data_IF_276182289071
#
_entry.id   IF_276182289071
#
_cell.length_a   1.000
_cell.length_b   1.000
_cell.length_c   1.000
_cell.angle_alpha   90.00
_cell.angle_beta   90.00
_cell.angle_gamma   90.00
#
_symmetry.space_group_name_H-M   'P 1'
#
loop_
_entity.id
_entity.type
_entity.pdbx_description
1 polymer ?
#
# COMPACT_ATOMS: atom_id res chain seq x y z
N UNK A 1 -7.75 9.48 53.78
CA UNK A 1 -6.03 10.24 53.27
C UNK A 1 -5.69 8.55 53.18
N UNK A 2 -5.48 8.17 51.69
CA UNK A 2 -4.82 7.10 51.05
C UNK A 2 -3.45 7.33 51.01
N UNK A 3 -2.73 6.09 51.31
CA UNK A 3 -1.41 5.93 51.15
C UNK A 3 -1.13 5.68 49.99
N UNK A 4 -0.03 6.14 49.00
CA UNK A 4 0.38 5.92 47.78
C UNK A 4 1.82 5.17 47.98
N UNK A 5 1.74 3.92 47.50
CA UNK A 5 2.74 3.28 47.70
C UNK A 5 3.94 3.49 46.42
N UNK A 6 5.26 3.44 46.78
CA UNK A 6 5.89 3.73 45.84
C UNK A 6 6.40 2.22 44.90
N UNK A 7 6.90 2.51 43.61
CA UNK A 7 7.07 1.72 42.53
C UNK A 7 8.02 1.11 42.94
N UNK A 8 8.56 -0.61 42.56
CA UNK A 8 10.23 -0.78 42.33
C UNK A 8 11.07 -0.63 41.03
N UNK A 9 12.19 0.04 41.25
CA UNK A 9 12.99 0.19 40.49
C UNK A 9 13.80 -1.17 39.58
N UNK A 10 13.67 -0.44 38.11
CA UNK A 10 13.83 -1.75 37.36
C UNK A 10 15.24 -0.98 37.12
N UNK A 11 16.29 -2.09 37.47
CA UNK A 11 17.51 -1.83 37.06
C UNK A 11 18.06 -2.12 36.03
N UNK A 12 18.03 -1.20 35.15
CA UNK A 12 18.72 -1.38 33.49
C UNK A 12 20.02 -1.92 33.72
N UNK A 13 20.33 -2.77 33.36
CA UNK A 13 21.89 -3.44 32.72
C UNK A 13 22.20 -2.99 31.70
N UNK A 14 22.78 -1.74 31.12
CA UNK A 14 23.41 -1.58 30.33
C UNK A 14 24.18 -2.33 29.43
N UNK A 15 24.20 -3.52 28.87
CA UNK A 15 25.16 -3.87 27.89
C UNK A 15 25.92 -2.84 27.39
N UNK A 16 27.43 -2.68 27.56
CA UNK A 16 28.41 -2.33 26.64
C UNK A 16 28.81 -3.20 25.97
N UNK A 17 28.95 -3.46 24.66
CA UNK A 17 29.97 -3.85 23.49
C UNK A 17 29.86 -2.84 22.47
N UNK A 18 31.44 -2.60 22.63
CA UNK A 18 32.81 -2.49 21.69
C UNK A 18 31.98 -2.00 20.36
N UNK A 19 32.63 -1.04 20.19
CA UNK A 19 33.01 -0.35 19.11
C UNK A 19 34.32 -0.62 18.21
N UNK A 20 34.34 -1.78 17.18
CA UNK A 20 35.62 -1.79 16.58
C UNK A 20 35.72 -0.75 15.55
N UNK A 21 36.35 -0.05 15.85
CA UNK A 21 37.27 0.75 14.81
C UNK A 21 38.01 0.30 13.64
N UNK A 22 37.79 -0.01 12.59
CA UNK A 22 38.58 -0.26 11.15
C UNK A 22 38.99 1.28 10.66
N UNK A 23 39.86 1.46 10.90
CA UNK A 23 40.42 2.69 10.33
C UNK A 23 41.26 1.55 9.27
N UNK A 24 40.94 1.62 7.90
CA UNK A 24 41.68 1.28 6.24
C UNK A 24 41.38 2.62 5.14
N UNK A 25 42.50 3.46 5.15
CA UNK A 25 42.87 4.47 4.05
C UNK A 25 43.36 3.40 3.56
N UNK A 26 42.78 3.98 2.07
CA UNK A 26 42.92 3.22 0.78
C UNK A 26 42.57 4.34 -0.68
N UNK A 27 43.43 4.95 -0.50
CA UNK A 27 43.60 6.15 -1.49
C UNK A 27 43.77 5.35 -2.75
N UNK A 28 42.63 5.20 -3.97
CA UNK A 28 42.61 4.64 -4.88
C UNK A 28 42.41 5.90 -5.69
N UNK A 29 43.46 5.94 -6.61
CA UNK A 29 43.68 7.47 -8.02
C UNK A 29 42.43 7.02 -8.84
N UNK A 30 41.89 8.17 -9.13
CA UNK A 30 40.72 8.50 -10.29
C UNK A 30 41.11 8.15 -11.37
N UNK A 31 41.11 7.27 -12.08
CA UNK A 31 41.01 7.41 -13.72
C UNK A 31 39.99 7.75 -14.41
N UNK A 32 39.99 8.71 -14.96
CA UNK A 32 38.69 9.80 -15.56
C UNK A 32 38.86 9.15 -16.56
N UNK A 33 38.18 7.87 -17.23
CA UNK A 33 38.04 7.43 -18.89
C UNK A 33 36.96 8.28 -18.94
N UNK A 34 36.85 9.19 -20.04
CA UNK A 34 36.14 9.96 -20.81
C UNK A 34 35.09 8.94 -21.90
N UNK A 35 33.92 8.59 -20.99
CA UNK A 35 32.98 7.83 -21.72
C UNK A 35 32.15 9.30 -22.32
N UNK A 36 32.44 9.36 -23.33
CA UNK A 36 31.47 9.88 -24.13
C UNK A 36 30.04 9.17 -24.61
N UNK A 37 29.50 9.49 -23.53
CA UNK A 37 27.74 8.77 -23.96
C UNK A 37 27.25 9.75 -25.01
N UNK A 38 27.07 9.10 -25.79
CA UNK A 38 26.19 9.82 -26.88
C UNK A 38 24.68 10.00 -26.20
N UNK A 39 24.53 11.07 -26.17
CA UNK A 39 23.05 11.95 -25.90
C UNK A 39 22.33 11.79 -26.74
N UNK A 40 21.11 10.07 -26.11
CA UNK A 40 19.98 10.07 -27.05
C UNK A 40 19.06 11.34 -27.51
N UNK A 41 18.93 11.47 -28.62
CA UNK A 41 18.47 13.15 -29.28
C UNK A 41 16.85 12.23 -28.13
N UNK A 42 16.50 13.22 -28.03
CA UNK A 42 15.21 13.38 -27.50
C UNK A 42 13.87 13.23 -28.78
N UNK A 43 13.79 11.61 -28.78
CA UNK A 43 12.36 11.58 -30.13
C UNK A 43 11.12 12.53 -29.37
N UNK A 44 10.62 13.57 -30.26
CA UNK A 44 9.49 14.71 -30.27
C UNK A 44 8.74 13.41 -29.67
N UNK A 45 8.57 13.66 -28.64
CA UNK A 45 6.67 12.98 -28.05
C UNK A 45 5.71 13.77 -28.93
N UNK A 46 5.19 13.06 -29.59
CA UNK A 46 4.26 13.40 -30.22
C UNK A 46 3.12 13.33 -29.47
N UNK A 47 2.60 14.82 -28.78
CA UNK A 47 1.08 15.24 -27.66
C UNK A 47 0.15 14.90 -29.18
N UNK A 48 0.21 13.16 -28.61
CA UNK A 48 -1.30 12.92 -29.15
C UNK A 48 -2.78 13.85 -28.35
N UNK A 49 -3.52 14.46 -28.66
CA UNK A 49 -4.25 15.14 -27.87
C UNK A 49 -5.10 14.05 -27.54
N UNK A 50 -5.39 13.62 -26.07
CA UNK A 50 -5.96 12.70 -25.63
C UNK A 50 -7.30 13.61 -25.66
N UNK A 51 -8.17 13.17 -26.20
CA UNK A 51 -9.46 13.60 -26.21
C UNK A 51 -10.27 12.92 -25.37
N UNK A 52 -10.25 13.33 -23.88
CA UNK A 52 -11.02 12.43 -22.97
C UNK A 52 -11.86 12.43 -22.89
N UNK A 53 -12.52 11.34 -23.89
CA UNK A 53 -13.79 11.06 -23.90
C UNK A 53 -14.25 10.89 -21.85
N UNK A 54 -15.58 12.13 -22.16
CA UNK A 54 -16.33 11.95 -20.50
C UNK A 54 -16.60 10.27 -20.09
N UNK A 55 -16.03 10.00 -18.99
CA UNK A 55 -16.81 8.60 -18.18
C UNK A 55 -17.99 8.56 -18.30
N UNK A 56 -18.89 7.57 -18.42
CA UNK A 56 -20.26 7.26 -18.47
C UNK A 56 -20.45 7.92 -17.46
N UNK A 57 -21.87 8.89 -17.23
CA UNK A 57 -22.68 9.69 -16.59
C UNK A 57 -22.13 10.57 -16.05
N UNK A 58 -21.00 11.08 -15.85
CA UNK A 58 -20.92 12.73 -15.82
C UNK A 58 -21.56 13.30 -17.09
N UNK A 59 -22.76 13.99 -16.28
CA UNK A 59 -23.68 15.65 -16.87
C UNK A 59 -23.38 16.74 -15.95
N UNK A 60 -23.45 17.78 -16.84
CA UNK A 60 -23.21 19.17 -16.42
C UNK A 60 -24.78 19.98 -16.52
N UNK A 61 -26.07 19.03 -16.70
CA UNK A 61 -27.10 19.43 -16.86
C UNK A 61 -27.46 20.43 -15.51
N UNK A 62 -27.77 21.29 -16.05
CA UNK A 62 -27.41 22.63 -14.84
C UNK A 62 -27.10 23.33 -13.43
N UNK A 63 -25.86 22.88 -13.81
CA UNK A 63 -24.80 23.51 -12.94
C UNK A 63 -23.82 24.47 -13.50
N UNK A 64 -23.55 25.19 -13.05
CA UNK A 64 -22.21 26.32 -13.80
C UNK A 64 -20.86 25.78 -13.07
N UNK A 65 -20.29 26.27 -13.72
CA UNK A 65 -18.68 25.90 -13.07
C UNK A 65 -18.24 26.54 -11.93
N UNK A 66 -18.89 27.38 -11.45
CA UNK A 66 -18.72 28.07 -9.92
C UNK A 66 -19.09 26.87 -8.98
N UNK A 67 -20.40 26.69 -9.43
CA UNK A 67 -21.12 25.75 -8.65
C UNK A 67 -20.76 24.44 -8.64
N UNK A 68 -20.23 23.53 -9.55
CA UNK A 68 -19.25 22.61 -9.51
C UNK A 68 -18.06 22.95 -8.79
N UNK A 69 -17.30 24.00 -8.70
CA UNK A 69 -16.21 23.94 -8.21
C UNK A 69 -16.61 24.25 -6.60
N UNK A 70 -17.32 24.53 -6.09
CA UNK A 70 -17.90 25.06 -4.46
C UNK A 70 -18.38 23.37 -4.08
N UNK A 71 -19.31 23.05 -4.60
CA UNK A 71 -19.66 21.43 -4.15
C UNK A 71 -18.14 20.83 -4.65
N UNK A 72 -17.45 20.88 -5.23
CA UNK A 72 -16.20 19.82 -5.13
C UNK A 72 -15.38 20.20 -3.50
N UNK A 73 -15.23 21.49 -3.92
CA UNK A 73 -14.61 21.83 -2.30
C UNK A 73 -14.90 21.90 -1.10
N UNK A 74 -16.16 21.72 -1.23
CA UNK A 74 -17.33 21.25 0.01
C UNK A 74 -16.91 19.92 0.23
N UNK A 75 -16.88 19.40 -0.18
CA UNK A 75 -16.88 17.59 -0.49
C UNK A 75 -15.58 17.34 0.09
N UNK A 76 -14.03 18.12 -0.69
CA UNK A 76 -13.03 17.93 -0.34
C UNK A 76 -12.69 17.79 1.15
N UNK A 77 -13.52 19.44 1.96
CA UNK A 77 -13.40 20.15 3.15
C UNK A 77 -14.08 18.39 4.10
N UNK A 78 -14.96 17.55 3.80
CA UNK A 78 -15.37 16.81 4.14
C UNK A 78 -14.83 15.44 4.17
N UNK A 79 -14.16 15.41 2.95
CA UNK A 79 -13.13 14.11 2.90
C UNK A 79 -13.90 13.32 2.29
N UNK A 80 -14.75 13.90 1.46
CA UNK A 80 -15.47 12.84 0.67
C UNK A 80 -14.90 13.38 -1.00
N UNK A 81 -13.71 12.65 -1.43
CA UNK A 81 -13.09 12.75 -2.57
C UNK A 81 -13.29 12.24 -3.36
N UNK A 82 -14.50 11.36 -3.49
CA UNK A 82 -15.41 10.83 -4.70
C UNK A 82 -15.94 11.85 -5.18
N UNK A 83 -16.71 12.49 -4.45
CA UNK A 83 -17.82 13.63 -4.80
C UNK A 83 -16.94 14.69 -5.20
N UNK A 84 -15.86 15.22 -4.88
CA UNK A 84 -15.26 16.30 -4.87
C UNK A 84 -14.62 15.87 -6.25
N UNK A 85 -14.10 14.82 -6.44
CA UNK A 85 -13.55 14.26 -8.21
C UNK A 85 -14.55 14.56 -8.78
N UNK A 86 -15.36 14.56 -8.92
CA UNK A 86 -16.58 14.31 -9.65
C UNK A 86 -17.17 15.33 -10.40
N UNK A 87 -17.33 16.48 -9.13
CA UNK A 87 -17.34 17.95 -9.38
C UNK A 87 -16.22 18.56 -9.95
N UNK A 88 -15.07 18.44 -9.80
CA UNK A 88 -13.72 19.09 -9.93
C UNK A 88 -13.89 18.39 -11.51
N UNK A 89 -13.93 17.32 -12.15
CA UNK A 89 -13.94 16.98 -13.54
C UNK A 89 -15.77 17.99 -14.32
N UNK A 90 -16.78 17.85 -13.61
CA UNK A 90 -17.65 18.43 -14.20
C UNK A 90 -17.20 20.03 -14.35
N UNK A 91 -16.96 20.68 -13.79
CA UNK A 91 -16.16 21.89 -13.62
C UNK A 91 -14.83 21.73 -15.18
N UNK A 92 -14.32 21.03 -14.91
CA UNK A 92 -13.42 20.58 -16.20
C UNK A 92 -14.10 20.37 -17.80
N UNK A 93 -15.28 19.68 -17.48
CA UNK A 93 -15.98 19.70 -18.98
C UNK A 93 -16.73 20.56 -19.21
N UNK A 94 -17.11 21.70 -18.23
CA UNK A 94 -17.51 23.27 -18.61
C UNK A 94 -16.69 24.22 -19.17
N UNK A 95 -14.98 24.11 -18.58
CA UNK A 95 -14.04 24.85 -19.16
C UNK A 95 -13.16 24.14 -18.99
N UNK A 96 -12.87 23.02 -20.00
CA UNK A 96 -11.59 22.72 -20.33
C UNK A 96 -9.91 23.31 -20.10
N UNK A 97 -9.56 22.53 -19.40
CA UNK A 97 -8.04 23.09 -19.52
C UNK A 97 -7.59 24.35 -18.32
N UNK A 98 -9.06 24.22 -17.09
CA UNK A 98 -8.90 25.62 -16.16
C UNK A 98 -7.80 24.58 -15.36
N UNK A 99 -6.98 25.71 -14.96
CA UNK A 99 -5.42 25.46 -13.86
C UNK A 99 -5.89 24.90 -12.91
N UNK A 100 -6.87 25.32 -11.95
CA UNK A 100 -7.44 25.31 -10.54
C UNK A 100 -8.49 24.14 -10.80
N UNK A 101 -9.30 23.95 -11.65
CA UNK A 101 -9.93 22.96 -11.48
C UNK A 101 -8.99 21.32 -12.00
N UNK A 102 -7.92 21.50 -13.02
CA UNK A 102 -7.45 20.44 -13.32
C UNK A 102 -6.37 19.95 -11.84
N UNK A 103 -5.81 21.17 -10.88
CA UNK A 103 -5.08 20.97 -9.92
C UNK A 103 -5.86 20.46 -8.85
N UNK A 104 -7.10 20.71 -8.54
CA UNK A 104 -7.97 20.17 -7.47
C UNK A 104 -8.49 19.08 -7.39
N UNK A 105 -8.63 18.10 -9.25
CA UNK A 105 -8.95 16.93 -9.89
C UNK A 105 -7.85 16.18 -9.29
N UNK A 106 -6.70 16.32 -9.43
CA UNK A 106 -5.72 15.73 -9.38
C UNK A 106 -5.37 15.50 -8.04
N UNK A 107 -5.65 16.53 -7.43
CA UNK A 107 -4.98 16.55 -5.63
C UNK A 107 -6.11 15.17 -5.38
N UNK A 108 -7.61 15.23 -5.53
CA UNK A 108 -8.56 14.26 -5.28
C UNK A 108 -8.34 12.75 -5.62
N UNK A 109 -7.62 12.65 -6.86
CA UNK A 109 -7.11 11.28 -7.20
C UNK A 109 -6.29 10.56 -6.67
N UNK A 110 -5.21 11.86 -6.26
CA UNK A 110 -4.26 11.45 -5.42
C UNK A 110 -4.97 10.80 -4.09
N UNK A 111 -5.59 11.64 -3.58
CA UNK A 111 -6.29 11.07 -2.07
C UNK A 111 -6.99 9.70 -2.20
N UNK A 112 -7.35 9.53 -3.12
CA UNK A 112 -7.90 8.31 -3.86
C UNK A 112 -7.52 7.53 -3.76
N UNK A 113 -6.57 7.54 -4.39
CA UNK A 113 -5.03 6.44 -4.43
C UNK A 113 -4.42 5.98 -3.39
N UNK A 114 -4.18 7.13 -2.46
CA UNK A 114 -3.53 6.76 -1.62
C UNK A 114 -4.17 6.02 -0.25
N UNK A 115 -5.17 6.55 0.36
CA UNK A 115 -6.62 5.52 0.62
C UNK A 115 -6.45 4.22 0.36
N UNK A 116 -6.70 3.69 -1.19
CA UNK A 116 -6.59 2.48 -1.02
C UNK A 116 -5.38 2.07 -1.16
N UNK A 117 -4.22 2.02 -1.49
CA UNK A 117 -2.87 1.72 -1.39
C UNK A 117 -3.25 1.12 0.43
N UNK A 118 -3.10 2.04 1.17
CA UNK A 118 -3.08 2.27 2.91
C UNK A 118 -3.84 1.06 3.04
N UNK A 119 -5.19 0.98 3.07
CA UNK A 119 -6.56 0.17 3.16
C UNK A 119 -6.09 -1.22 2.85
N UNK A 120 -5.12 -1.43 1.14
CA UNK A 120 -4.29 -3.22 0.82
C UNK A 120 -3.54 -3.11 1.85
N UNK A 121 -2.45 -2.41 2.28
CA UNK A 121 -1.47 -2.54 3.16
C UNK A 121 -1.75 -3.13 4.84
N UNK A 122 -3.06 -1.55 5.28
CA UNK A 122 -3.77 -2.69 6.72
C UNK A 122 -4.30 -4.02 6.32
N UNK A 123 -4.75 -4.61 5.47
CA UNK A 123 -5.01 -6.21 4.90
C UNK A 123 -4.30 -6.97 5.27
N UNK A 124 -2.87 -6.43 4.26
CA UNK A 124 -2.24 -7.42 4.66
C UNK A 124 -1.35 -7.18 5.71
N UNK A 125 -1.07 -6.87 6.33
CA UNK A 125 -0.25 -6.61 7.75
C UNK A 125 -1.22 -7.66 8.69
N UNK A 126 -2.73 -7.41 8.48
CA UNK A 126 -3.67 -8.21 9.05
C UNK A 126 -3.56 -9.45 9.08
N UNK A 127 -3.30 -10.16 7.82
CA UNK A 127 -3.11 -11.30 7.43
C UNK A 127 -1.91 -12.39 7.20
N UNK A 128 -0.73 -11.55 7.13
CA UNK A 128 0.45 -11.67 7.78
C UNK A 128 0.59 -12.01 9.45
N UNK A 129 -0.43 -11.52 9.96
CA UNK A 129 -0.15 -11.39 11.58
C UNK A 129 -0.95 -12.83 11.80
N UNK A 130 -2.34 -13.07 11.23
CA UNK A 130 -3.08 -13.89 10.87
C UNK A 130 -2.34 -15.66 10.64
N UNK A 131 -1.55 -15.39 9.54
CA UNK A 131 -0.87 -16.55 8.96
C UNK A 131 0.27 -16.77 10.37
N UNK A 132 1.13 -15.99 10.28
CA UNK A 132 2.08 -15.95 12.07
C UNK A 132 1.50 -17.02 13.07
N UNK A 133 0.66 -16.51 13.59
CA UNK A 133 -0.80 -17.17 14.39
C UNK A 133 -0.86 -18.16 13.76
N UNK A 134 -1.53 -18.73 13.05
CA UNK A 134 -1.90 -20.10 12.39
C UNK A 134 -0.56 -21.45 12.60
N UNK A 135 0.22 -21.06 11.73
CA UNK A 135 1.45 -21.29 11.77
C UNK A 135 2.08 -21.85 13.55
N UNK A 136 2.24 -21.01 13.98
CA UNK A 136 2.22 -21.19 15.77
C UNK A 136 1.66 -22.36 16.32
N UNK A 137 0.16 -22.12 15.64
CA UNK A 137 -0.75 -23.15 16.49
C UNK A 137 -1.02 -24.26 15.79
N UNK A 138 -0.09 -24.57 14.84
CA UNK A 138 0.06 -25.98 13.53
C UNK A 138 -1.36 -25.79 12.78
N UNK A 139 -2.37 -24.46 12.82
CA UNK A 139 -3.72 -24.85 12.08
C UNK A 139 -3.48 -24.37 10.49
N UNK A 140 -2.80 -26.06 9.88
CA UNK A 140 -2.57 -25.81 8.73
C UNK A 140 -3.62 -25.32 7.81
N UNK A 141 -4.59 -25.22 7.73
CA UNK A 141 -5.82 -24.83 6.76
C UNK A 141 -5.95 -23.74 7.15
N UNK A 142 -5.77 -23.29 8.38
CA UNK A 142 -6.14 -21.46 8.26
C UNK A 142 -4.63 -21.02 7.56
N UNK A 143 -3.60 -21.14 7.96
CA UNK A 143 -2.24 -20.89 7.27
C UNK A 143 -2.56 -20.64 5.52
N UNK A 144 -2.89 -22.42 4.62
CA UNK A 144 -3.44 -21.95 4.07
C UNK A 144 -4.24 -21.38 3.19
N UNK A 145 -5.17 -20.88 3.72
CA UNK A 145 -6.27 -19.94 3.30
C UNK A 145 -6.26 -18.86 3.76
N UNK A 146 -4.97 -18.35 4.13
CA UNK A 146 -4.53 -17.19 4.30
C UNK A 146 -3.32 -16.84 3.14
N UNK A 147 -2.76 -17.84 3.23
CA UNK A 147 -1.24 -17.87 2.43
C UNK A 147 -2.22 -17.65 0.63
N UNK A 148 -3.49 -18.53 0.33
CA UNK A 148 -4.10 -17.79 -1.05
C UNK A 148 -5.13 -16.67 -0.73
N UNK A 149 -5.33 -16.04 -0.23
CA UNK A 149 -5.94 -14.77 0.21
C UNK A 149 -4.57 -13.60 0.28
N UNK A 150 -3.51 -14.35 0.94
CA UNK A 150 -2.26 -12.81 0.64
C UNK A 150 -2.05 -12.62 -0.95
N UNK A 151 -2.14 -14.11 -1.89
CA UNK A 151 -1.70 -14.01 -3.43
C UNK A 151 -2.29 -13.05 -3.74
N UNK A 152 -3.58 -13.05 -3.35
CA UNK A 152 -4.41 -12.12 -4.12
C UNK A 152 -4.00 -10.59 -4.07
N UNK A 153 -3.82 -10.46 -2.79
CA UNK A 153 -2.67 -9.13 -2.63
C UNK A 153 -1.61 -8.75 -3.02
N UNK A 154 -0.64 -10.17 -4.03
CA UNK A 154 0.57 -9.95 -3.83
C UNK A 154 0.23 -9.06 -5.90
N UNK A 155 1.48 -8.67 -6.66
CA UNK A 155 1.84 -8.15 -7.66
C UNK A 155 1.85 -9.44 -8.49
N UNK A 156 1.04 -9.33 -9.64
CA UNK A 156 1.00 -10.64 -10.76
C UNK A 156 3.01 -10.49 -10.94
N UNK A 157 3.69 -11.94 -10.84
CA UNK A 157 4.99 -12.26 -11.43
C UNK A 157 5.40 -11.50 -10.75
N UNK A 158 5.40 -11.10 -9.15
CA UNK A 158 6.39 -10.73 -8.23
C UNK A 158 7.13 -12.20 -7.42
N UNK A 159 7.99 -11.60 -7.25
CA UNK A 159 8.59 -12.40 -6.52
C UNK A 159 8.45 -12.70 -4.90
N UNK A 160 7.09 -11.44 -4.54
CA UNK A 160 6.05 -11.66 -3.55
C UNK A 160 5.36 -12.50 -3.51
N UNK A 161 5.43 -12.71 -4.89
CA UNK A 161 3.90 -13.36 -5.10
C UNK A 161 4.47 -15.04 -5.26
N UNK A 162 5.84 -15.13 -6.03
CA UNK A 162 6.33 -16.75 -6.09
C UNK A 162 6.58 -17.33 -4.49
N UNK A 163 7.12 -15.95 -3.84
CA UNK A 163 7.34 -16.69 -2.31
C UNK A 163 6.60 -17.11 -1.84
N UNK A 164 5.10 -16.59 -1.65
CA UNK A 164 3.90 -16.83 -1.35
C UNK A 164 2.99 -18.22 -1.72
N UNK A 165 3.56 -18.54 -2.78
CA UNK A 165 3.17 -19.96 -3.51
C UNK A 165 4.10 -20.61 -2.89
N UNK A 166 5.24 -20.51 -2.91
CA UNK A 166 6.15 -21.49 -2.40
C UNK A 166 5.69 -22.06 -1.11
N UNK A 167 5.65 -20.96 -0.06
CA UNK A 167 5.14 -21.13 1.05
C UNK A 167 3.64 -21.83 1.47
N UNK A 168 2.95 -21.88 0.22
CA UNK A 168 1.73 -22.33 0.06
C UNK A 168 1.97 -23.87 -0.14
N UNK A 169 2.39 -24.46 -0.81
CA UNK A 169 3.21 -25.61 -1.08
C UNK A 169 3.78 -26.46 -0.09
N UNK A 170 4.23 -25.91 0.54
CA UNK A 170 5.38 -26.64 2.21
C UNK A 170 4.07 -26.95 3.33
N UNK A 171 3.18 -25.43 3.24
CA UNK A 171 1.61 -25.94 3.86
C UNK A 171 1.07 -27.17 3.19
N UNK A 172 1.09 -27.35 2.12
CA UNK A 172 -0.23 -28.12 1.72
C UNK A 172 0.74 -29.49 2.02
N UNK A 173 2.23 -29.32 1.49
CA UNK A 173 2.71 -30.82 2.29
C UNK A 173 2.40 -31.41 3.50
N UNK A 174 2.70 -30.53 4.66
CA UNK A 174 2.07 -30.74 5.91
C UNK A 174 0.46 -31.07 6.22
N UNK A 175 -0.27 -31.24 5.33
CA UNK A 175 -1.19 -30.97 5.50
C UNK A 175 -1.56 -32.57 5.01
N UNK A 176 -0.77 -32.74 3.58
CA UNK A 176 -0.87 -34.33 3.08
C UNK A 176 -0.35 -35.49 3.94
N UNK A 177 0.49 -35.13 4.76
CA UNK A 177 1.52 -36.22 5.79
C UNK A 177 0.94 -36.27 6.92
N UNK A 178 -0.76 -35.56 7.20
CA UNK A 178 -1.18 -35.78 8.11
C UNK A 178 -0.16 -35.68 9.51
N UNK A 179 0.74 -34.52 9.47
CA UNK A 179 1.50 -34.55 10.67
C UNK A 179 -0.02 -33.30 11.63
N UNK A 180 0.43 -34.38 13.08
CA UNK A 180 -1.06 -33.29 14.10
C UNK A 180 -2.02 -33.32 13.97
N UNK A 181 -2.39 -34.48 13.49
CA UNK A 181 -4.52 -34.16 12.98
C UNK A 181 -5.43 -33.76 13.74
N UNK A 182 -4.84 -33.98 15.53
CA UNK A 182 -5.41 -33.54 16.54
C UNK A 182 -5.60 -31.99 16.54
N UNK A 183 -5.08 -30.92 16.08
CA UNK A 183 -4.65 -29.66 15.58
C UNK A 183 -5.17 -29.27 14.05
N UNK A 184 -5.65 -30.46 13.28
CA UNK A 184 -5.78 -29.87 11.78
C UNK A 184 -7.01 -28.74 11.35
N UNK A 185 -7.95 -28.47 12.19
CA UNK A 185 -8.48 -27.34 11.88
C UNK A 185 -9.49 -26.65 13.27
N UNK A 186 -8.98 -25.32 13.53
CA UNK A 186 -10.19 -24.97 14.31
C UNK A 186 -11.04 -23.69 13.23
N UNK A 187 -10.88 -24.00 12.33
CA UNK A 187 -11.23 -22.79 10.84
C UNK A 187 -10.77 -21.51 10.66
N UNK A 188 -9.82 -21.09 11.86
CA UNK A 188 -9.63 -19.79 11.69
C UNK A 188 -10.35 -19.59 13.13
N UNK A 189 -11.09 -19.87 14.03
CA UNK A 189 -11.83 -20.39 15.53
C UNK A 189 -12.25 -18.87 15.66
N UNK A 190 -13.64 -18.25 15.03
CA UNK A 190 -14.34 -17.16 15.27
C UNK A 190 -14.00 -15.99 15.38
N UNK A 191 -12.93 -15.48 14.25
CA UNK A 191 -12.84 -14.05 14.22
C UNK A 191 -13.24 -13.21 12.90
N UNK A 192 -14.07 -12.04 13.21
CA UNK A 192 -15.17 -10.80 12.00
C UNK A 192 -14.21 -10.84 10.84
N UNK A 193 -14.89 -10.62 10.31
CA UNK A 193 -14.87 -10.50 8.36
C UNK A 193 -13.85 -9.28 8.47
N UNK A 194 -12.72 -9.58 7.36
CA UNK A 194 -11.65 -8.37 6.83
C UNK A 194 -12.73 -7.30 6.68
N UNK A 195 -13.49 -6.53 6.75
CA UNK A 195 -14.23 -5.88 5.70
C UNK A 195 -13.65 -4.45 5.86
#
# INVERSE_FOLDING_TARGET
MSKIKPAPRQVWILSVVSACLVTSLSAGAILSAGVVIARPQAAAANSIPVSATPAPGLTTAGMTFEQAMNVGYAASRQGDFHTALINFQRALMLRPGHPYATAAAENMAYYIAYDRVFARQQTIAQLESRLASAISQKDWVCAATTLDTLTTYAEPNSLNQERLIGQRGEVSGLLDARIDHEFWSTVCSAQRPVH
#
